data_IF_272077797735
#
_entry.id   IF_272077797735
#
_cell.length_a   1.000
_cell.length_b   1.000
_cell.length_c   1.000
_cell.angle_alpha   90.00
_cell.angle_beta   90.00
_cell.angle_gamma   90.00
#
_symmetry.space_group_name_H-M   'P 1'
#
loop_
_entity.id
_entity.type
_entity.pdbx_description
1 polymer ?
#
# COMPACT_ATOMS: atom_id res chain seq x y z
N UNK A 1 -7.24 24.60 -21.09
CA UNK A 1 -7.18 23.23 -20.28
C UNK A 1 -8.99 22.69 -20.48
N UNK A 2 -9.81 23.05 -21.76
CA UNK A 2 -10.87 23.05 -21.79
C UNK A 2 -10.98 21.96 -22.76
N UNK A 3 -10.72 20.57 -23.22
CA UNK A 3 -10.40 19.74 -24.09
C UNK A 3 -10.71 18.37 -22.98
N UNK A 4 -10.51 18.28 -21.70
CA UNK A 4 -10.76 16.98 -20.83
C UNK A 4 -12.38 17.13 -20.38
N UNK A 5 -12.74 18.40 -20.53
CA UNK A 5 -14.52 18.07 -20.41
C UNK A 5 -15.38 17.72 -21.19
N UNK A 6 -14.47 17.42 -22.13
CA UNK A 6 -15.40 16.35 -23.67
C UNK A 6 -15.37 15.09 -22.94
N UNK A 7 -14.70 14.06 -22.34
CA UNK A 7 -14.37 12.71 -22.09
C UNK A 7 -15.01 12.86 -20.69
N UNK A 8 -15.05 14.07 -19.62
CA UNK A 8 -14.63 14.10 -18.27
C UNK A 8 -15.97 13.66 -17.36
N UNK A 9 -17.02 12.90 -18.40
CA UNK A 9 -18.88 12.80 -16.84
C UNK A 9 -19.31 11.72 -17.48
N UNK A 10 -18.82 10.75 -18.48
CA UNK A 10 -19.58 9.56 -19.14
C UNK A 10 -18.66 8.22 -17.82
N UNK A 11 -19.29 7.73 -17.33
CA UNK A 11 -19.23 6.93 -16.61
C UNK A 11 -18.68 5.38 -17.25
N UNK A 12 -19.39 5.40 -18.74
CA UNK A 12 -18.55 4.38 -19.53
C UNK A 12 -17.54 4.56 -20.14
N UNK A 13 -16.76 5.59 -20.43
CA UNK A 13 -15.32 5.98 -20.49
C UNK A 13 -14.74 5.58 -19.87
N UNK A 14 -15.02 6.25 -18.72
CA UNK A 14 -14.04 5.81 -17.49
C UNK A 14 -14.01 4.24 -17.26
N UNK A 15 -15.12 3.67 -17.12
CA UNK A 15 -15.02 2.32 -16.85
C UNK A 15 -13.75 1.75 -18.23
N UNK A 16 -14.10 1.98 -19.19
CA UNK A 16 -13.44 1.49 -20.46
C UNK A 16 -11.66 1.61 -20.36
N UNK A 17 -11.68 3.10 -19.99
CA UNK A 17 -10.20 3.28 -19.76
C UNK A 17 -9.49 2.60 -18.58
N UNK A 18 -10.34 2.28 -17.67
CA UNK A 18 -10.08 1.24 -16.22
C UNK A 18 -9.98 -0.02 -16.87
N UNK A 19 -10.33 -0.41 -17.77
CA UNK A 19 -10.61 -1.44 -17.99
C UNK A 19 -9.10 -1.89 -18.91
N UNK A 20 -9.29 -1.02 -20.15
CA UNK A 20 -7.73 -1.39 -20.72
C UNK A 20 -6.88 -1.33 -19.94
N UNK A 21 -6.78 -0.08 -18.82
CA UNK A 21 -4.98 -0.43 -17.45
C UNK A 21 -5.44 -1.20 -16.95
N UNK A 22 -6.23 -2.28 -16.88
CA UNK A 22 -6.08 -3.09 -15.80
C UNK A 22 -5.58 -3.94 -16.68
N UNK A 23 -5.80 -4.60 -18.10
CA UNK A 23 -5.86 -5.89 -18.78
C UNK A 23 -4.22 -5.00 -19.47
N UNK A 24 -3.70 -4.01 -19.90
CA UNK A 24 -2.32 -3.93 -19.39
C UNK A 24 -1.50 -3.89 -18.97
N UNK A 25 -2.33 -3.80 -17.42
CA UNK A 25 -1.40 -4.02 -16.09
C UNK A 25 -0.94 -5.85 -15.73
N UNK A 26 -1.95 -6.54 -16.35
CA UNK A 26 -2.25 -8.11 -16.43
C UNK A 26 -0.63 -8.50 -17.34
N UNK A 27 -0.63 -8.09 -17.67
CA UNK A 27 0.73 -8.42 -19.03
C UNK A 27 2.14 -8.15 -18.24
N UNK A 28 2.20 -7.24 -17.12
CA UNK A 28 3.40 -6.97 -16.62
C UNK A 28 3.55 -8.12 -15.55
N UNK A 29 4.61 -8.68 -15.76
CA UNK A 29 4.99 -9.70 -15.17
C UNK A 29 5.34 -9.16 -13.40
N UNK A 30 5.61 -8.14 -13.33
CA UNK A 30 6.07 -8.03 -12.43
C UNK A 30 5.11 -7.07 -11.54
N UNK A 31 3.56 -6.89 -12.17
CA UNK A 31 2.58 -6.42 -11.62
C UNK A 31 1.72 -7.87 -11.12
N UNK A 32 1.94 -9.20 -11.73
CA UNK A 32 1.16 -10.51 -11.96
C UNK A 32 2.61 -10.97 -10.18
N UNK A 33 3.69 -10.68 -10.35
CA UNK A 33 3.63 -11.33 -8.81
C UNK A 33 3.64 -10.53 -7.62
N UNK A 34 3.20 -9.14 -8.05
CA UNK A 34 2.90 -8.16 -6.68
C UNK A 34 1.58 -8.61 -6.52
N UNK A 35 0.92 -8.73 -7.60
CA UNK A 35 -0.53 -9.40 -6.79
C UNK A 35 -0.63 -10.61 -6.36
N UNK A 36 0.13 -11.55 -7.18
CA UNK A 36 0.27 -13.29 -6.22
C UNK A 36 1.05 -13.22 -4.18
N UNK A 37 2.01 -11.89 -4.24
CA UNK A 37 2.22 -11.92 -3.02
C UNK A 37 1.28 -11.26 -2.05
N UNK A 38 0.50 -10.07 -2.70
CA UNK A 38 -0.26 -9.36 -1.67
C UNK A 38 -1.66 -10.10 -1.92
N UNK A 39 -1.99 -11.46 -2.30
CA UNK A 39 -3.25 -11.88 -2.26
C UNK A 39 -3.01 -12.31 -0.94
N UNK A 40 -2.29 -13.24 -0.42
CA UNK A 40 -2.75 -14.25 0.61
C UNK A 40 -2.63 -13.25 1.75
N UNK A 41 -2.35 -12.54 2.08
CA UNK A 41 -2.34 -11.36 3.08
C UNK A 41 -3.71 -10.68 3.36
N UNK A 42 -4.40 -10.06 1.92
CA UNK A 42 -6.21 -9.76 1.68
C UNK A 42 -6.82 -10.47 2.03
N UNK A 43 -6.71 -12.17 1.60
CA UNK A 43 -7.14 -13.01 1.82
C UNK A 43 -7.24 -13.27 3.63
N UNK A 44 -5.91 -13.83 4.09
CA UNK A 44 -5.90 -13.45 5.28
C UNK A 44 -6.83 -12.70 6.38
N UNK A 45 -6.52 -11.20 5.60
CA UNK A 45 -7.26 -10.47 6.33
C UNK A 45 -9.02 -10.47 6.31
N UNK A 46 -9.55 -11.03 5.18
CA UNK A 46 -10.77 -11.09 4.43
C UNK A 46 -11.20 -12.15 5.73
N UNK A 47 -10.77 -13.26 5.68
CA UNK A 47 -11.10 -14.46 6.73
C UNK A 47 -10.57 -13.91 8.44
N UNK A 48 -9.68 -13.25 8.98
CA UNK A 48 -10.01 -12.39 9.79
C UNK A 48 -11.22 -11.92 10.08
N UNK A 49 -11.53 -10.49 9.26
CA UNK A 49 -12.46 -9.97 9.09
C UNK A 49 -13.88 -10.71 9.08
N UNK A 50 -14.11 -11.74 8.92
CA UNK A 50 -15.19 -12.13 8.13
C UNK A 50 -15.25 -13.43 9.43
N UNK A 51 -14.23 -13.75 9.98
CA UNK A 51 -15.13 -14.47 11.47
C UNK A 51 -14.79 -13.78 12.59
N UNK A 52 -14.29 -12.06 12.64
CA UNK A 52 -14.51 -11.16 13.63
C UNK A 52 -16.06 -11.14 13.61
N UNK A 53 -16.61 -10.32 12.31
CA UNK A 53 -17.95 -10.10 12.47
C UNK A 53 -18.91 -11.39 12.95
N UNK A 54 -18.64 -12.36 12.00
CA UNK A 54 -19.28 -13.92 12.68
C UNK A 54 -19.62 -13.96 14.05
N UNK A 55 -17.90 -13.36 15.15
CA UNK A 55 -18.14 -13.68 16.36
C UNK A 55 -18.91 -12.45 16.88
N UNK A 56 -18.95 -11.08 16.47
CA UNK A 56 -19.67 -10.21 16.98
C UNK A 56 -21.20 -10.69 16.97
N UNK A 57 -21.69 -11.04 15.91
CA UNK A 57 -23.01 -11.96 16.00
C UNK A 57 -23.90 -13.05 16.72
N UNK A 58 -21.97 -13.83 16.53
CA UNK A 58 -22.91 -14.67 17.94
C UNK A 58 -22.92 -13.92 19.27
N UNK A 59 -22.40 -12.89 19.95
CA UNK A 59 -22.30 -11.99 20.82
C UNK A 59 -23.93 -10.95 21.15
N UNK A 60 -24.58 -11.22 19.96
CA UNK A 60 -25.79 -11.24 19.72
C UNK A 60 -25.78 -9.30 19.45
N UNK A 61 -24.73 -8.78 18.48
CA UNK A 61 -24.51 -7.67 17.71
C UNK A 61 -25.63 -7.70 16.68
N UNK A 62 -26.71 -6.98 16.67
CA UNK A 62 -27.51 -6.77 15.09
C UNK A 62 -26.45 -6.00 14.14
N UNK A 63 -27.10 -6.84 13.13
CA UNK A 63 -26.06 -6.94 11.71
C UNK A 63 -26.39 -5.32 11.11
N UNK A 64 -27.37 -4.66 11.84
CA UNK A 64 -27.62 -3.25 10.94
C UNK A 64 -26.51 -2.57 12.16
N UNK A 65 -26.02 -2.47 13.25
CA UNK A 65 -24.78 -1.76 14.11
C UNK A 65 -23.19 -2.44 13.29
N UNK A 66 -23.43 -3.53 12.95
CA UNK A 66 -22.09 -3.99 12.55
C UNK A 66 -21.58 -3.43 11.24
N UNK A 67 -22.46 -2.99 9.71
CA UNK A 67 -22.29 -2.29 9.00
C UNK A 67 -22.31 -1.13 9.31
N UNK A 68 -22.94 -0.16 10.75
CA UNK A 68 -22.78 1.45 10.52
C UNK A 68 -21.76 1.48 11.20
N UNK A 69 -21.46 0.97 12.33
CA UNK A 69 -20.61 1.04 13.20
C UNK A 69 -19.20 0.82 12.42
N UNK A 70 -18.43 -0.60 11.97
CA UNK A 70 -17.44 -0.30 11.20
C UNK A 70 -17.53 0.55 9.76
N UNK A 71 -17.92 0.85 8.98
CA UNK A 71 -18.05 2.15 7.66
C UNK A 71 -18.15 3.32 8.31
N UNK A 72 -18.91 3.70 9.92
CA UNK A 72 -19.19 4.78 9.97
C UNK A 72 -17.88 5.00 11.51
N UNK A 73 -17.26 4.49 11.80
CA UNK A 73 -16.45 4.57 12.87
C UNK A 73 -15.06 5.32 12.42
N UNK A 74 -15.00 6.65 12.32
CA UNK A 74 -13.51 6.81 11.47
C UNK A 74 -12.05 6.44 11.86
N UNK A 75 -12.33 5.83 13.09
CA UNK A 75 -10.90 5.08 13.83
C UNK A 75 -10.36 3.59 12.69
N UNK A 76 -11.50 2.80 13.12
CA UNK A 76 -11.38 1.19 11.89
C UNK A 76 -11.14 1.48 10.70
N UNK A 77 -11.91 2.33 9.74
CA UNK A 77 -12.05 2.60 8.68
C UNK A 77 -10.24 3.15 8.08
N UNK A 78 -10.10 3.94 9.31
CA UNK A 78 -8.36 4.32 9.13
C UNK A 78 -7.61 3.30 9.59
N UNK A 79 -8.02 2.57 10.02
CA UNK A 79 -7.27 1.44 11.03
C UNK A 79 -6.60 0.23 9.70
N UNK A 80 -7.48 -0.32 9.10
CA UNK A 80 -7.66 -0.97 7.80
C UNK A 80 -6.99 -0.09 6.66
N UNK A 81 -7.35 0.98 6.19
CA UNK A 81 -6.69 1.47 5.01
C UNK A 81 -4.83 1.67 5.37
N UNK A 82 -4.81 2.52 6.62
CA UNK A 82 -3.12 2.67 6.99
C UNK A 82 -2.39 1.13 6.97
N UNK A 83 -3.07 -0.16 7.21
CA UNK A 83 -2.88 -1.20 7.35
C UNK A 83 -2.30 -1.88 5.66
N UNK A 84 -3.40 -1.64 4.88
CA UNK A 84 -3.60 -2.28 3.15
C UNK A 84 -2.70 -1.22 2.89
N UNK A 85 -2.15 0.12 3.14
CA UNK A 85 -0.78 0.69 2.74
C UNK A 85 0.17 0.00 3.11
N UNK A 86 0.18 0.00 3.95
CA UNK A 86 1.85 -0.51 4.89
C UNK A 86 2.02 -1.78 4.44
N UNK A 87 0.61 -2.95 3.98
CA UNK A 87 1.06 -4.52 3.53
C UNK A 87 1.43 -3.61 1.61
N UNK A 88 1.16 -3.17 1.18
CA UNK A 88 1.36 -2.57 -0.43
C UNK A 88 2.76 -2.55 -0.51
N UNK A 89 3.44 -1.40 0.76
CA UNK A 89 4.80 -0.78 0.73
C UNK A 89 5.58 -1.87 0.84
N UNK A 90 4.76 -2.98 1.89
CA UNK A 90 6.47 -4.05 1.94
C UNK A 90 6.24 -4.86 0.44
N UNK A 91 4.90 -5.03 0.05
CA UNK A 91 5.09 -6.08 -0.74
C UNK A 91 5.97 -5.52 -2.58
N UNK A 92 5.60 -3.96 -2.59
CA UNK A 92 6.11 -3.05 -3.36
C UNK A 92 7.92 -3.37 -3.00
N UNK A 93 8.25 -3.15 -2.06
CA UNK A 93 9.54 -3.22 -1.42
C UNK A 93 10.10 -4.97 -1.98
N UNK A 94 9.52 -6.08 -1.40
CA UNK A 94 9.55 -7.84 -1.40
C UNK A 94 9.76 -7.75 -3.46
N UNK A 95 8.83 -7.52 -4.04
CA UNK A 95 8.67 -7.45 -5.29
C UNK A 95 9.81 -6.99 -6.49
N UNK A 96 10.33 -5.64 -6.03
CA UNK A 96 11.02 -4.27 -6.80
C UNK A 96 12.17 -4.28 -6.10
N UNK A 97 12.28 -4.79 -4.56
CA UNK A 97 13.70 -4.85 -4.51
C UNK A 97 14.87 -5.81 -4.38
N UNK A 98 14.22 -7.17 -4.46
CA UNK A 98 14.49 -8.55 -5.08
C UNK A 98 15.82 -8.13 -6.66
N UNK A 99 15.33 -7.26 -7.51
CA UNK A 99 15.74 -6.65 -8.70
C UNK A 99 16.67 -5.95 -8.34
N UNK A 100 16.97 -4.77 -7.46
CA UNK A 100 17.59 -3.81 -7.93
C UNK A 100 18.70 -3.95 -6.89
N UNK A 101 19.01 -5.37 -6.00
CA UNK A 101 19.56 -5.80 -5.37
C UNK A 101 20.53 -6.68 -5.78
N UNK A 102 20.30 -6.84 -7.55
CA UNK A 102 21.53 -7.34 -8.21
C UNK A 102 22.18 -8.74 -8.13
N UNK A 103 21.19 -10.04 -8.69
CA UNK A 103 21.64 -11.43 -9.16
C UNK A 103 21.71 -11.72 -8.14
N UNK A 104 20.69 -12.97 -7.37
CA UNK A 104 21.07 -14.26 -6.57
C UNK A 104 19.71 -14.33 -6.10
N UNK A 105 19.26 -15.48 -6.41
CA UNK A 105 17.86 -16.42 -6.91
C UNK A 105 17.56 -16.95 -5.03
N UNK A 106 16.10 -16.44 -4.65
CA UNK A 106 15.35 -17.42 -3.79
C UNK A 106 15.80 -17.27 -2.31
N UNK A 107 14.85 -16.97 -1.08
CA UNK A 107 14.59 -17.30 -0.17
C UNK A 107 15.51 -17.16 1.15
N UNK A 108 14.99 -16.31 2.07
CA UNK A 108 15.02 -15.96 3.52
C UNK A 108 16.12 -16.20 3.98
N UNK A 109 17.36 -15.76 3.98
CA UNK A 109 18.15 -15.77 5.24
C UNK A 109 18.96 -14.66 5.48
N UNK A 110 18.57 -13.72 6.40
CA UNK A 110 19.69 -12.90 6.80
C UNK A 110 21.03 -13.24 6.70
N UNK A 111 21.92 -12.49 5.87
CA UNK A 111 23.12 -12.79 5.99
C UNK A 111 23.96 -10.97 5.61
N UNK A 112 25.29 -10.50 6.41
CA UNK A 112 25.33 -9.03 6.83
C UNK A 112 26.04 -9.03 5.33
N UNK A 113 26.37 -7.49 5.46
CA UNK A 113 26.65 -6.28 4.51
C UNK A 113 28.46 -6.56 4.27
N UNK A 114 28.53 -7.51 3.07
CA UNK A 114 30.25 -7.43 2.45
C UNK A 114 30.27 -6.43 1.54
N UNK A 115 31.71 -5.43 1.53
CA UNK A 115 31.58 -4.23 0.62
C UNK A 115 32.16 -4.73 -0.54
N UNK A 116 31.58 -3.87 -1.63
CA UNK A 116 32.33 -3.99 -2.79
C UNK A 116 32.79 -2.38 -3.55
N UNK A 117 33.56 -2.08 -2.89
CA UNK A 117 34.22 -1.09 -3.90
C UNK A 117 34.35 -1.14 -5.01
N UNK A 118 34.21 0.23 -5.97
CA UNK A 118 34.46 0.28 -7.25
C UNK A 118 33.86 0.66 -8.51
N UNK A 119 34.16 2.33 -8.38
CA UNK A 119 33.97 3.11 -9.23
C UNK A 119 33.89 3.32 -10.48
N UNK A 120 32.27 3.47 -10.82
CA UNK A 120 31.54 4.13 -11.92
C UNK A 120 30.24 4.80 -11.99
N UNK A 121 29.75 5.45 -10.96
CA UNK A 121 28.28 5.29 -10.70
C UNK A 121 27.45 6.15 -9.62
N UNK A 122 27.80 7.54 -9.66
CA UNK A 122 27.97 8.55 -8.47
C UNK A 122 26.11 9.37 -9.01
N UNK A 123 26.13 8.82 -10.16
CA UNK A 123 24.23 9.62 -10.41
C UNK A 123 23.65 8.54 -10.60
N UNK A 124 23.89 6.87 -10.68
CA UNK A 124 22.44 5.76 -10.59
C UNK A 124 23.15 5.91 -8.82
N UNK A 125 23.79 5.35 -7.97
CA UNK A 125 23.77 5.15 -6.70
C UNK A 125 22.64 5.77 -6.07
N UNK A 126 22.89 7.22 -6.25
CA UNK A 126 21.71 8.12 -5.23
C UNK A 126 20.58 7.97 -5.71
N UNK A 127 19.93 7.81 -7.29
CA UNK A 127 18.57 7.39 -7.14
C UNK A 127 18.42 6.15 -6.49
N UNK A 128 19.46 5.15 -6.97
CA UNK A 128 19.53 3.42 -6.33
C UNK A 128 19.46 3.46 -4.68
N UNK A 129 19.88 4.75 -3.98
CA UNK A 129 20.01 4.91 -2.50
C UNK A 129 18.07 5.09 -2.08
N UNK A 130 18.02 6.04 -2.94
CA UNK A 130 16.24 6.53 -2.57
C UNK A 130 15.22 5.69 -3.02
N UNK A 131 15.51 4.78 -4.05
CA UNK A 131 14.66 3.57 -4.18
C UNK A 131 14.63 2.61 -3.48
N UNK A 132 15.75 2.71 -2.46
CA UNK A 132 16.04 0.90 -1.72
C UNK A 132 14.88 0.59 -0.34
N UNK A 133 13.60 -0.35 -0.62
CA UNK A 133 12.81 -0.87 0.54
C UNK A 133 13.10 -0.12 1.11
N UNK A 134 14.23 0.22 2.04
CA UNK A 134 14.65 0.63 3.64
C UNK A 134 14.19 2.08 3.67
N UNK A 135 14.56 2.37 3.15
CA UNK A 135 14.85 4.25 2.58
C UNK A 135 13.27 4.49 2.06
N UNK A 136 12.82 3.59 1.47
CA UNK A 136 11.01 4.13 0.74
C UNK A 136 10.41 4.22 1.95
N UNK A 137 10.66 3.27 2.70
CA UNK A 137 9.97 2.73 4.23
C UNK A 137 9.98 3.83 5.06
N UNK A 138 11.25 4.12 5.25
CA UNK A 138 11.67 5.03 6.09
C UNK A 138 10.57 6.66 6.02
N UNK A 139 11.18 6.86 4.49
CA UNK A 139 10.27 7.75 3.85
C UNK A 139 8.92 8.28 4.05
N UNK A 140 8.26 6.96 3.81
CA UNK A 140 6.70 6.80 4.05
C UNK A 140 6.55 6.79 5.35
N UNK A 141 7.02 6.33 6.59
CA UNK A 141 6.87 6.57 8.07
C UNK A 141 7.16 8.01 8.45
N UNK A 142 8.15 9.00 7.96
CA UNK A 142 7.98 10.00 8.45
C UNK A 142 7.01 11.14 7.13
N UNK A 143 5.86 10.45 6.15
CA UNK A 143 5.12 11.09 5.70
C UNK A 143 3.95 10.92 6.59
N UNK A 144 3.99 9.55 7.74
CA UNK A 144 2.58 9.26 8.36
C UNK A 144 3.27 10.11 9.67
N UNK A 145 4.00 9.91 9.95
CA UNK A 145 4.24 10.72 10.85
C UNK A 145 4.26 12.32 10.98
N UNK A 146 4.71 12.81 9.87
CA UNK A 146 4.13 14.22 9.57
C UNK A 146 2.94 14.93 9.71
N UNK A 147 1.92 13.98 8.88
CA UNK A 147 0.34 13.74 9.59
C UNK A 147 -0.15 13.70 10.46
N UNK A 148 0.00 12.86 11.24
CA UNK A 148 -0.48 12.35 12.67
C UNK A 148 0.17 13.47 13.51
N UNK A 149 1.39 14.54 13.14
CA UNK A 149 1.70 15.16 14.21
C UNK A 149 0.90 17.01 13.90
N UNK A 150 0.58 16.94 12.46
CA UNK A 150 -0.16 17.69 11.79
C UNK A 150 -1.56 17.61 12.18
N UNK A 151 -2.58 16.28 12.00
CA UNK A 151 -3.67 16.53 12.66
C UNK A 151 -3.80 16.68 14.72
N UNK A 152 -2.70 16.26 15.12
CA UNK A 152 -2.53 16.30 17.10
C UNK A 152 -2.55 17.83 16.84
N UNK A 153 -1.35 18.92 16.15
CA UNK A 153 -1.38 20.04 16.00
C UNK A 153 -3.01 20.91 15.45
N UNK A 154 -3.46 20.35 14.53
CA UNK A 154 -4.89 21.29 14.16
C UNK A 154 -5.63 20.96 15.52
N UNK A 155 -6.12 19.80 16.21
CA UNK A 155 -7.29 19.50 17.19
C UNK A 155 -6.49 20.04 18.15
N UNK A 156 -4.93 20.52 18.68
CA UNK A 156 -4.72 21.46 20.29
C UNK A 156 -4.95 22.91 19.73
N UNK A 157 -5.58 23.49 18.60
CA UNK A 157 -6.14 24.99 18.51
C UNK A 157 -7.00 25.20 19.33
N UNK A 158 -6.69 26.00 20.19
CA UNK A 158 -8.16 26.07 21.25
C UNK A 158 -9.42 27.05 20.06
N UNK A 159 -9.93 26.27 20.07
CA UNK A 159 -11.33 27.77 20.16
C UNK A 159 -11.55 29.20 20.30
N UNK A 160 -10.78 29.66 19.48
CA UNK A 160 -11.43 31.15 20.39
C UNK A 160 -12.58 31.55 19.52
#
# INVERSE_FOLDING_TARGET
MDKFKLVGDNKGIHAAIALSIAVVFLFARDAVRLVNFITPWFVMMLIVGLFLTTFFVFFGVKSETIGNTVMKDPRVYWTVIILSIIILFISIGQVFGSDLEGGGTGTGTARPIAEKEGASDATSEGFQAIVHPRILGALFLLIIAAFAIRLISENVSPTK
#
